data_IF_012051405698
#
_entry.id   IF_012051405698
#
_cell.length_a   1.000
_cell.length_b   1.000
_cell.length_c   1.000
_cell.angle_alpha   90.00
_cell.angle_beta   90.00
_cell.angle_gamma   90.00
#
_symmetry.space_group_name_H-M   'P 1'
#
loop_
_entity.id
_entity.type
_entity.pdbx_description
1 polymer ?
#
# COMPACT_ATOMS: atom_id res chain seq x y z
N UNK A 1 -11.97 -5.75 0.48
CA UNK A 1 -11.12 -4.32 0.33
C UNK A 1 -9.89 -4.36 0.18
N UNK A 2 -9.58 -3.45 -0.82
CA UNK A 2 -7.70 -4.06 -1.22
C UNK A 2 -6.67 -2.68 -0.56
N UNK A 3 -6.30 -2.82 0.05
CA UNK A 3 -5.11 -2.06 0.68
C UNK A 3 -3.54 -2.28 0.08
N UNK A 4 -3.25 -1.54 -0.73
CA UNK A 4 -1.78 -2.32 -0.98
C UNK A 4 -1.33 -0.52 -0.35
N UNK A 5 0.06 -0.98 0.81
CA UNK A 5 0.63 -0.23 1.38
C UNK A 5 2.22 -0.63 0.53
N UNK A 6 2.90 0.78 0.30
CA UNK A 6 3.77 1.66 0.41
C UNK A 6 4.93 2.09 1.55
N UNK A 7 6.41 1.89 2.29
CA UNK A 7 6.77 2.60 3.32
C UNK A 7 7.85 3.79 2.87
N UNK A 8 7.28 5.22 2.91
CA UNK A 8 8.71 6.25 3.04
C UNK A 8 8.12 7.70 2.82
N UNK A 9 8.92 8.63 3.48
CA UNK A 9 8.81 9.87 4.23
C UNK A 9 8.60 11.04 3.35
N UNK A 10 8.31 11.85 3.93
CA UNK A 10 8.31 13.92 4.04
C UNK A 10 8.01 14.37 2.59
N UNK A 11 7.08 15.61 2.70
CA UNK A 11 6.36 16.28 2.86
C UNK A 11 6.38 17.31 1.94
N UNK A 12 5.03 18.19 1.73
CA UNK A 12 4.93 19.56 1.96
C UNK A 12 4.26 20.57 0.70
N UNK A 13 3.32 20.81 0.50
CA UNK A 13 2.31 21.87 -0.07
C UNK A 13 2.69 22.59 -1.90
N UNK A 14 1.46 22.83 -2.32
CA UNK A 14 0.37 23.14 -2.83
C UNK A 14 0.41 24.26 -3.85
N UNK A 15 -0.56 24.12 -4.71
CA UNK A 15 -1.38 25.06 -5.68
C UNK A 15 -1.67 25.05 -7.16
N UNK A 16 -2.76 25.57 -7.33
CA UNK A 16 -3.68 25.59 -8.08
C UNK A 16 -3.41 25.61 -9.63
N UNK A 17 -4.16 24.43 -10.83
CA UNK A 17 -4.48 25.06 -12.06
C UNK A 17 -3.58 24.91 -12.94
N UNK A 18 -3.30 23.51 -13.30
CA UNK A 18 -2.56 23.55 -14.82
C UNK A 18 -2.87 22.08 -15.32
N UNK A 19 -2.99 22.27 -16.38
CA UNK A 19 -2.56 21.28 -17.26
C UNK A 19 -2.27 19.80 -17.00
N UNK A 20 -2.75 18.67 -17.21
CA UNK A 20 -1.97 17.39 -17.41
C UNK A 20 -0.37 17.54 -17.71
N UNK A 21 0.57 17.88 -16.70
CA UNK A 21 1.78 17.93 -17.23
C UNK A 21 2.30 15.77 -16.96
N UNK A 22 2.75 15.71 -18.53
CA UNK A 22 3.35 14.24 -18.16
C UNK A 22 4.78 14.38 -17.41
N UNK A 23 5.00 14.48 -16.27
CA UNK A 23 6.11 14.09 -15.62
C UNK A 23 6.68 12.80 -15.79
N UNK A 24 7.50 12.67 -17.07
CA UNK A 24 8.31 11.43 -17.25
C UNK A 24 9.42 12.18 -16.02
N UNK A 25 9.46 11.24 -15.11
CA UNK A 25 10.36 11.52 -14.45
C UNK A 25 11.64 10.66 -14.41
N UNK A 26 12.40 11.67 -14.95
CA UNK A 26 13.87 11.61 -15.86
C UNK A 26 14.86 11.57 -14.70
N UNK A 27 14.36 11.56 -13.74
CA UNK A 27 15.35 12.02 -12.59
C UNK A 27 15.07 10.61 -11.35
N UNK A 28 16.28 10.27 -11.17
CA UNK A 28 16.45 8.75 -10.12
C UNK A 28 15.47 9.83 -8.48
N UNK A 29 14.29 8.96 -8.15
CA UNK A 29 13.78 9.13 -7.03
C UNK A 29 14.74 9.23 -5.79
N UNK A 30 15.49 10.58 -5.32
CA UNK A 30 16.57 10.80 -4.88
C UNK A 30 16.20 10.92 -3.07
N UNK A 31 15.00 10.70 -2.75
CA UNK A 31 14.45 11.13 -1.61
C UNK A 31 13.10 10.91 -1.05
N UNK A 32 13.01 10.17 -0.19
CA UNK A 32 11.60 9.82 0.16
C UNK A 32 10.33 10.80 -0.21
N UNK A 33 10.73 11.69 0.06
CA UNK A 33 9.81 13.13 -0.28
C UNK A 33 9.30 12.92 -1.51
N UNK A 34 10.07 12.79 -2.29
CA UNK A 34 9.88 12.42 -3.91
C UNK A 34 8.74 10.95 -3.52
N UNK A 35 9.27 9.67 -3.51
CA UNK A 35 8.40 8.62 -3.58
C UNK A 35 7.24 9.35 -2.67
N UNK A 36 6.65 9.30 -1.28
CA UNK A 36 5.49 10.28 -1.47
C UNK A 36 4.88 11.07 -2.01
N UNK A 37 5.61 11.97 -2.54
CA UNK A 37 4.87 12.68 -3.93
C UNK A 37 3.98 11.98 -4.92
N UNK A 38 5.02 11.33 -5.48
CA UNK A 38 5.15 10.75 -6.47
C UNK A 38 4.10 9.97 -6.39
N UNK A 39 3.54 8.77 -4.96
CA UNK A 39 2.22 7.97 -4.63
C UNK A 39 1.65 8.67 -4.80
N UNK A 40 1.05 9.96 -3.94
CA UNK A 40 0.13 10.70 -3.82
C UNK A 40 -0.35 11.28 -4.93
N UNK A 41 0.45 11.98 -6.03
CA UNK A 41 0.00 12.34 -6.89
C UNK A 41 -0.29 11.06 -8.16
N UNK A 42 0.39 10.00 -8.21
CA UNK A 42 -0.20 9.14 -8.78
C UNK A 42 -1.69 8.82 -8.82
N UNK A 43 -2.16 8.57 -7.36
CA UNK A 43 -3.10 8.35 -7.12
C UNK A 43 -4.45 9.38 -7.22
N UNK A 44 -3.89 10.27 -6.85
CA UNK A 44 -4.72 12.02 -7.36
C UNK A 44 -4.99 12.01 -8.48
N UNK A 45 -4.15 11.79 -9.19
CA UNK A 45 -4.19 11.63 -10.97
C UNK A 45 -5.63 10.34 -11.41
N UNK A 46 -5.78 9.53 -10.63
CA UNK A 46 -6.49 8.35 -10.70
C UNK A 46 -8.07 8.87 -9.68
N UNK A 47 -8.27 9.80 -9.47
CA UNK A 47 -9.50 10.07 -8.92
C UNK A 47 -9.67 9.95 -7.20
N UNK A 48 -8.05 9.85 -6.24
CA UNK A 48 -8.47 9.14 -5.42
C UNK A 48 -8.16 10.47 -4.54
N UNK A 49 -9.10 10.64 -3.66
CA UNK A 49 -8.87 12.22 -2.66
C UNK A 49 -7.56 11.93 -1.64
N UNK A 50 -6.87 12.96 -1.18
CA UNK A 50 -5.66 13.05 -0.97
C UNK A 50 -5.87 13.53 0.51
N UNK A 51 -5.71 12.05 1.21
CA UNK A 51 -6.31 12.39 2.47
C UNK A 51 -4.97 12.52 3.91
N UNK A 52 -5.30 13.22 4.17
CA UNK A 52 -4.07 13.91 5.32
C UNK A 52 -4.10 13.12 6.37
N UNK A 53 -2.48 12.75 7.06
CA UNK A 53 -2.48 11.50 8.06
C UNK A 53 -3.52 11.82 9.37
N UNK A 54 -3.72 10.88 10.34
CA UNK A 54 -5.18 11.21 10.99
C UNK A 54 -3.71 11.14 11.85
N UNK A 55 -3.62 11.74 13.39
CA UNK A 55 -3.45 11.76 14.59
C UNK A 55 -2.51 10.49 14.70
N UNK A 56 -1.27 10.55 15.18
CA UNK A 56 -0.97 9.09 15.66
C UNK A 56 -1.78 8.56 16.65
N UNK A 57 -2.21 8.84 17.64
CA UNK A 57 -2.45 8.28 18.94
C UNK A 57 -4.27 8.70 18.13
N UNK A 58 -5.14 7.65 18.00
CA UNK A 58 -6.20 7.29 17.76
C UNK A 58 -7.28 8.16 18.93
N UNK A 59 -7.89 8.88 18.58
CA UNK A 59 -8.76 9.42 19.73
C UNK A 59 -10.19 8.59 19.71
N UNK A 60 -11.18 7.59 18.88
CA UNK A 60 -11.73 7.03 19.37
C UNK A 60 -11.75 5.36 18.42
N UNK A 61 -10.55 5.20 19.32
CA UNK A 61 -10.21 3.62 18.89
C UNK A 61 -9.80 3.16 20.24
N UNK A 62 -10.00 3.10 21.71
CA UNK A 62 -9.78 2.40 22.80
C UNK A 62 -8.81 0.75 22.44
N UNK A 63 -8.98 0.22 21.35
CA UNK A 63 -7.99 -0.88 20.95
C UNK A 63 -6.65 -0.59 20.76
N UNK A 64 -6.35 0.47 19.79
CA UNK A 64 -5.38 0.48 19.69
C UNK A 64 -4.59 2.07 20.59
N UNK A 65 -3.39 1.74 20.95
CA UNK A 65 -2.51 3.18 21.63
C UNK A 65 -2.12 3.66 20.55
N UNK A 66 -1.40 4.06 19.41
CA UNK A 66 -0.80 4.04 18.31
C UNK A 66 -1.64 3.38 16.91
N UNK A 67 -1.88 4.57 15.70
CA UNK A 67 -2.23 3.81 14.14
C UNK A 67 -1.11 3.21 13.86
N UNK A 68 -1.17 2.24 13.30
CA UNK A 68 -0.15 0.71 13.12
C UNK A 68 -0.39 0.63 11.75
N UNK A 69 -0.95 0.93 10.89
CA UNK A 69 -1.77 0.87 9.50
C UNK A 69 -2.39 1.78 9.28
N UNK A 70 -2.32 2.43 7.34
CA UNK A 70 -2.97 3.33 6.79
C UNK A 70 -4.63 3.71 6.88
N UNK A 71 -4.96 1.87 7.18
CA UNK A 71 -6.41 1.54 7.42
C UNK A 71 -7.02 2.34 8.68
N UNK A 72 -6.52 2.29 9.55
CA UNK A 72 -6.87 2.90 10.58
C UNK A 72 -7.74 3.94 10.89
N UNK A 73 -7.90 5.19 10.36
CA UNK A 73 -8.37 6.01 9.80
C UNK A 73 -9.80 6.08 9.14
N UNK A 74 -10.05 4.71 8.06
CA UNK A 74 -11.00 4.20 7.59
C UNK A 74 -12.01 3.30 8.08
N UNK A 75 -11.47 3.09 8.76
CA UNK A 75 -11.79 1.30 9.84
C UNK A 75 -13.76 1.86 9.89
N UNK A 76 -14.00 2.69 10.52
CA UNK A 76 -15.57 2.86 10.29
C UNK A 76 -15.91 2.90 9.06
N UNK A 77 -15.12 3.44 8.12
CA UNK A 77 -15.68 3.93 6.72
C UNK A 77 -16.49 2.48 6.21
N UNK A 78 -15.10 1.26 6.22
CA UNK A 78 -14.91 -0.10 6.00
C UNK A 78 -16.40 -0.68 6.68
N UNK A 79 -16.62 -0.50 8.11
CA UNK A 79 -17.52 -0.91 8.48
C UNK A 79 -19.26 -0.33 8.56
N UNK A 80 -19.55 0.64 7.84
CA UNK A 80 -20.19 1.09 7.13
C UNK A 80 -20.76 2.19 8.44
N UNK A 81 -20.06 2.58 9.50
CA UNK A 81 -20.42 3.48 10.42
C UNK A 81 -20.39 5.00 10.50
N UNK A 82 -19.53 5.09 8.95
CA UNK A 82 -19.24 6.52 8.41
C UNK A 82 -19.11 6.59 7.03
N UNK A 83 -19.56 7.82 6.45
CA UNK A 83 -20.50 8.31 5.65
C UNK A 83 -19.16 9.30 5.18
N UNK A 84 -18.56 9.26 4.13
CA UNK A 84 -17.69 10.29 3.31
C UNK A 84 -18.05 10.52 1.99
N UNK A 85 -17.60 12.35 1.14
CA UNK A 85 -18.30 12.10 0.08
C UNK A 85 -17.22 11.96 -1.14
N UNK A 86 -16.42 10.41 -0.75
CA UNK A 86 -15.11 10.03 -2.00
C UNK A 86 -15.69 8.59 -2.08
N UNK A 87 -15.43 7.89 -2.82
CA UNK A 87 -14.97 6.73 -2.60
C UNK A 87 -14.14 6.32 -2.95
N UNK A 88 -13.11 6.74 -3.39
CA UNK A 88 -11.47 6.33 -3.55
C UNK A 88 -10.67 7.49 -2.42
N UNK A 89 -9.55 6.84 -1.79
CA UNK A 89 -8.97 7.78 -0.91
C UNK A 89 -7.22 7.55 -1.34
N UNK A 90 -6.29 8.14 -0.86
CA UNK A 90 -4.68 8.27 -1.04
C UNK A 90 -4.31 8.77 0.19
N UNK A 91 -3.35 8.39 0.83
CA UNK A 91 -2.67 9.11 2.34
C UNK A 91 -1.35 8.38 2.41
N UNK A 92 -0.49 9.58 3.20
CA UNK A 92 0.44 8.70 3.54
C UNK A 92 0.45 9.07 5.22
N UNK A 93 -0.01 8.07 6.19
CA UNK A 93 -0.39 7.77 6.96
C UNK A 93 1.02 7.18 8.21
N UNK A 94 1.09 8.45 8.93
CA UNK A 94 1.94 8.38 9.89
C UNK A 94 1.69 7.29 11.21
N UNK A 95 2.52 6.15 10.95
CA UNK A 95 2.09 4.62 11.94
C UNK A 95 3.70 4.65 13.18
N UNK A 96 2.78 3.90 14.31
CA UNK A 96 3.61 3.49 15.41
C UNK A 96 3.68 2.09 15.27
N UNK A 97 5.07 0.78 15.30
CA UNK A 97 4.75 -0.11 15.51
C UNK A 97 6.04 -0.52 16.65
N UNK A 98 5.48 -1.15 17.77
CA UNK A 98 6.65 -0.66 18.66
C UNK A 98 5.85 -2.04 20.15
N UNK A 99 5.09 -2.91 19.37
CA UNK A 99 4.77 -3.42 20.46
C UNK A 99 2.95 -3.48 20.45
N UNK A 100 2.26 -4.76 20.54
CA UNK A 100 1.12 -5.07 20.47
C UNK A 100 0.67 -5.84 19.22
N UNK A 101 -0.61 -5.56 18.71
CA UNK A 101 -1.01 -6.41 17.45
C UNK A 101 -0.51 -7.06 16.57
N UNK A 102 0.39 -5.81 15.34
CA UNK A 102 1.47 -5.95 14.78
C UNK A 102 2.66 -5.66 15.43
N UNK A 103 3.18 -6.90 16.13
CA UNK A 103 4.68 -6.73 16.88
C UNK A 103 5.45 -6.92 15.93
N UNK A 104 5.98 -6.03 15.66
CA UNK A 104 7.62 -5.94 15.07
C UNK A 104 8.83 -5.96 16.25
N UNK A 105 8.24 -5.94 17.21
CA UNK A 105 9.39 -5.55 18.66
C UNK A 105 10.77 -6.07 18.85
N UNK A 106 10.44 -7.53 18.05
CA UNK A 106 11.99 -8.18 17.91
C UNK A 106 12.79 -8.07 17.03
N UNK A 107 12.44 -7.26 15.77
CA UNK A 107 12.85 -7.14 14.87
C UNK A 107 13.16 -5.52 14.62
N UNK A 108 12.48 -4.90 15.72
CA UNK A 108 12.63 -3.20 15.65
C UNK A 108 14.36 -2.77 15.89
N UNK A 109 14.98 -2.27 14.87
CA UNK A 109 16.41 -2.37 15.15
C UNK A 109 17.11 -3.51 14.93
N UNK A 110 16.89 -4.50 14.66
CA UNK A 110 17.71 -5.84 14.30
C UNK A 110 17.50 -5.66 12.94
N UNK A 111 16.83 -5.36 12.82
CA UNK A 111 16.65 -5.77 10.58
C UNK A 111 16.79 -4.37 10.53
N UNK A 112 17.20 -3.97 8.58
CA UNK A 112 17.04 -3.06 8.08
C UNK A 112 15.96 -2.81 7.47
N UNK A 113 14.37 -3.72 7.74
CA UNK A 113 13.45 -2.63 7.21
C UNK A 113 12.34 -2.47 8.41
N UNK A 114 12.40 -2.91 9.75
CA UNK A 114 11.73 -2.96 10.43
C UNK A 114 12.06 -1.11 11.50
N UNK A 115 10.81 -0.55 11.77
CA UNK A 115 11.57 0.66 11.73
C UNK A 115 10.12 0.90 12.87
N UNK A 116 10.22 1.99 14.31
CA UNK A 116 9.03 2.07 15.13
C UNK A 116 8.32 2.83 14.82
N UNK A 117 8.93 4.36 14.12
CA UNK A 117 8.14 5.15 13.43
C UNK A 117 8.20 5.19 11.51
N UNK A 118 6.79 5.01 10.88
CA UNK A 118 7.25 4.82 9.21
C UNK A 118 6.04 5.62 9.13
N UNK A 119 5.92 6.01 7.52
CA UNK A 119 4.59 6.34 6.82
C UNK A 119 4.09 5.07 6.21
N UNK A 120 2.80 4.91 6.22
CA UNK A 120 2.35 3.94 4.95
C UNK A 120 2.13 4.64 4.12
N UNK A 121 1.98 4.88 2.59
CA UNK A 121 1.39 4.90 1.93
C UNK A 121 0.37 4.30 1.32
N UNK A 122 -0.62 4.62 1.29
CA UNK A 122 -2.27 3.97 0.97
C UNK A 122 -3.13 4.26 0.32
N UNK A 123 -3.95 3.45 -0.62
CA UNK A 123 -4.60 3.42 -1.96
C UNK A 123 -6.11 2.93 -1.17
N UNK A 124 -7.07 3.35 -1.43
CA UNK A 124 -7.97 3.04 -0.63
C UNK A 124 -9.55 3.00 -1.67
N UNK A 125 -10.42 1.65 -1.87
CA UNK A 125 -11.43 1.67 -2.71
C UNK A 125 -12.63 1.33 -1.86
N UNK A 126 -14.07 2.30 -1.42
CA UNK A 126 -15.43 2.30 -0.73
C UNK A 126 -15.76 1.64 -1.61
N UNK A 127 -16.13 0.20 -2.42
CA UNK A 127 -16.33 -0.08 -3.16
C UNK A 127 -16.62 0.55 -4.61
N UNK A 128 -15.79 0.89 -4.95
CA UNK A 128 -15.64 1.32 -6.39
C UNK A 128 -15.08 0.95 -7.15
N UNK A 129 -14.07 0.19 -6.71
CA UNK A 129 -12.83 -0.67 -7.52
C UNK A 129 -12.46 -1.55 -6.86
N UNK A 130 -12.05 -2.82 -7.51
CA UNK A 130 -11.81 -4.03 -6.89
C UNK A 130 -10.38 -4.17 -7.38
N UNK A 131 -9.72 -5.84 -7.42
CA UNK A 131 -8.68 -6.53 -7.85
C UNK A 131 -8.16 -6.24 -9.18
N UNK A 132 -8.84 -5.74 -10.18
CA UNK A 132 -8.42 -5.82 -11.74
C UNK A 132 -7.43 -4.45 -11.48
N UNK A 133 -8.42 -3.25 -11.43
CA UNK A 133 -8.09 -1.68 -11.28
C UNK A 133 -6.60 -1.72 -10.04
N UNK A 134 -7.24 -2.10 -8.92
CA UNK A 134 -5.88 -1.89 -7.80
C UNK A 134 -5.01 -2.39 -8.73
N UNK A 135 -4.55 -3.92 -8.92
CA UNK A 135 -3.61 -4.48 -9.67
C UNK A 135 -2.81 -3.64 -10.88
N UNK A 136 -3.93 -2.93 -11.67
CA UNK A 136 -3.20 -2.01 -12.86
C UNK A 136 -2.42 -0.64 -12.24
N UNK A 137 -3.24 -0.43 -11.03
CA UNK A 137 -2.76 1.07 -10.49
C UNK A 137 -1.27 0.52 -10.01
N UNK A 138 -1.04 -1.02 -9.12
CA UNK A 138 0.18 -1.50 -8.53
C UNK A 138 0.96 -1.29 -9.37
N UNK A 139 0.81 -1.71 -10.70
CA UNK A 139 1.69 -2.13 -11.77
C UNK A 139 2.28 -0.96 -12.21
N UNK A 140 1.39 -0.11 -13.11
CA UNK A 140 1.66 1.63 -13.51
C UNK A 140 2.68 2.25 -12.53
N UNK A 141 2.22 2.36 -11.55
CA UNK A 141 3.10 2.78 -10.17
C UNK A 141 4.31 2.12 -10.23
N UNK A 142 4.51 1.42 -9.87
CA UNK A 142 6.31 0.64 -9.83
C UNK A 142 7.11 0.60 -10.86
N UNK A 143 6.15 0.83 -12.08
CA UNK A 143 6.95 0.03 -13.33
C UNK A 143 7.31 1.69 -14.61
N UNK A 144 6.23 2.63 -14.53
CA UNK A 144 6.09 3.87 -14.85
C UNK A 144 6.97 4.77 -14.13
N UNK A 145 5.98 5.31 -12.97
CA UNK A 145 6.47 6.46 -12.14
C UNK A 145 7.73 6.14 -11.23
N UNK A 146 8.12 5.14 -10.69
CA UNK A 146 8.85 4.64 -10.09
C UNK A 146 9.75 4.12 -11.20
N UNK A 147 9.67 3.76 -11.84
CA UNK A 147 10.90 3.06 -13.29
C UNK A 147 11.61 1.91 -12.69
N UNK A 148 10.78 1.42 -11.95
CA UNK A 148 11.04 -0.01 -11.49
C UNK A 148 11.49 -1.03 -12.52
N UNK A 149 12.48 -1.66 -12.55
CA UNK A 149 12.60 -2.83 -14.14
C UNK A 149 11.86 -3.87 -13.65
N UNK A 150 11.02 -4.29 -14.43
CA UNK A 150 10.08 -5.13 -14.78
C UNK A 150 10.59 -6.50 -14.37
N UNK A 151 11.80 -6.97 -14.95
CA UNK A 151 12.61 -8.30 -14.84
C UNK A 151 13.29 -8.63 -13.54
N UNK A 152 13.09 -7.28 -12.59
CA UNK A 152 13.49 -7.93 -10.80
C UNK A 152 12.21 -7.86 -9.96
N UNK A 153 10.86 -7.39 -10.49
CA UNK A 153 9.79 -7.51 -9.93
C UNK A 153 8.57 -9.16 -10.28
N UNK A 154 8.73 -9.74 -8.80
CA UNK A 154 7.68 -10.92 -8.53
C UNK A 154 6.72 -10.29 -8.16
N UNK A 155 5.64 -11.42 -7.90
CA UNK A 155 4.14 -10.91 -7.04
C UNK A 155 4.31 -12.23 -6.07
N UNK A 156 3.04 -11.97 -5.25
CA UNK A 156 2.88 -12.87 -4.31
C UNK A 156 1.22 -13.19 -4.18
N UNK A 157 0.30 -14.01 -4.29
CA UNK A 157 -0.91 -14.12 -4.46
C UNK A 157 -1.34 -15.14 -3.30
N UNK A 158 -2.74 -14.98 -2.50
CA UNK A 158 -3.21 -16.07 -1.91
C UNK A 158 -3.47 -17.08 -2.94
N UNK A 159 -3.00 -18.52 -1.58
CA UNK A 159 -2.88 -19.61 -2.73
C UNK A 159 -4.55 -20.19 -3.58
N UNK A 160 -5.51 -19.91 -3.37
CA UNK A 160 -6.64 -19.90 -3.37
C UNK A 160 -7.07 -18.81 -4.47
N UNK A 161 -6.38 -17.62 -4.33
CA UNK A 161 -6.68 -16.63 -5.43
C UNK A 161 -6.50 -16.01 -6.48
N UNK A 162 -7.13 -17.22 -7.22
CA UNK A 162 -7.20 -17.42 -9.13
C UNK A 162 -7.31 -15.98 -9.87
N UNK A 163 -7.92 -15.22 -9.18
CA UNK A 163 -8.12 -14.33 -9.62
C UNK A 163 -7.26 -13.58 -9.67
N UNK A 164 -6.74 -12.99 -9.11
CA UNK A 164 -5.79 -12.36 -8.52
C UNK A 164 -4.70 -12.59 -9.52
N UNK A 165 -4.07 -13.85 -9.80
CA UNK A 165 -3.28 -14.11 -10.18
C UNK A 165 -3.52 -14.13 -11.80
N UNK A 166 -4.77 -14.23 -12.65
CA UNK A 166 -5.20 -14.12 -13.57
C UNK A 166 -4.82 -12.85 -13.95
N UNK A 167 -5.18 -11.85 -13.15
CA UNK A 167 -5.57 -10.13 -13.28
C UNK A 167 -3.88 -9.64 -13.27
N UNK A 168 -3.01 -10.69 -12.66
CA UNK A 168 -1.37 -10.35 -12.73
C UNK A 168 -1.19 -10.73 -13.99
N UNK A 169 -1.14 -11.88 -14.30
CA UNK A 169 -0.89 -12.26 -15.83
C UNK A 169 -1.10 -11.90 -17.07
N UNK A 170 -2.58 -10.82 -16.93
CA UNK A 170 -3.06 -10.32 -17.98
C UNK A 170 -2.52 -8.98 -18.19
N UNK A 171 -2.08 -8.31 -16.44
CA UNK A 171 -2.07 -6.94 -16.60
C UNK A 171 -0.14 -6.78 -16.44
N UNK A 172 0.38 -7.24 -15.52
CA UNK A 172 1.72 -7.27 -15.91
C UNK A 172 2.63 -8.64 -16.88
N UNK A 173 1.92 -9.25 -17.66
CA UNK A 173 2.77 -9.89 -18.68
C UNK A 173 3.51 -11.54 -17.89
N UNK A 174 3.50 -11.26 -16.53
CA UNK A 174 4.65 -12.05 -16.02
C UNK A 174 4.29 -13.34 -16.45
N UNK A 175 5.29 -14.25 -16.47
CA UNK A 175 5.43 -15.54 -16.41
C UNK A 175 4.93 -16.30 -15.15
N UNK A 176 4.35 -17.60 -14.73
CA UNK A 176 3.92 -18.43 -14.15
C UNK A 176 4.66 -18.39 -12.76
N UNK A 177 5.97 -18.66 -13.20
CA UNK A 177 7.34 -18.75 -12.13
C UNK A 177 7.50 -17.51 -11.32
N UNK A 178 7.01 -16.44 -11.78
CA UNK A 178 7.06 -14.88 -10.93
C UNK A 178 5.47 -14.50 -10.60
N UNK A 179 4.69 -15.50 -10.28
CA UNK A 179 2.89 -15.29 -9.51
C UNK A 179 3.30 -16.60 -8.83
N UNK A 180 3.90 -16.32 -7.37
CA UNK A 180 4.10 -17.61 -6.10
C UNK A 180 2.76 -16.99 -5.14
N UNK A 181 2.45 -18.38 -5.31
CA UNK A 181 1.04 -18.67 -4.46
C UNK A 181 2.03 -19.02 -2.90
N UNK A 182 1.11 -18.14 -2.38
CA UNK A 182 1.43 -18.40 -0.58
C UNK A 182 -0.07 -19.08 -0.40
N UNK A 183 0.33 -20.00 0.51
CA UNK A 183 -1.01 -20.67 1.35
C UNK A 183 -1.00 -20.09 2.85
N UNK A 184 0.16 -18.93 3.34
CA UNK A 184 0.40 -18.53 4.90
C UNK A 184 -0.30 -17.08 5.62
N UNK A 185 -1.17 -16.56 5.81
CA UNK A 185 -1.02 -15.70 6.64
C UNK A 185 -0.45 -14.50 5.81
N UNK A 186 0.92 -14.42 5.53
CA UNK A 186 1.44 -13.33 4.36
C UNK A 186 0.53 -13.06 3.31
N UNK A 187 0.03 -13.81 2.77
CA UNK A 187 -0.84 -13.15 1.79
C UNK A 187 -2.40 -13.47 2.24
N UNK A 188 -2.71 -13.18 3.36
CA UNK A 188 -3.93 -13.12 3.98
C UNK A 188 -4.18 -12.10 5.07
N UNK A 189 -4.39 -11.32 4.82
CA UNK A 189 -4.73 -9.74 5.73
C UNK A 189 -5.75 -10.11 6.36
N UNK A 190 -5.81 -9.49 8.05
CA UNK A 190 -7.10 -9.43 8.94
C UNK A 190 -6.90 -8.45 9.81
N UNK A 191 -8.04 -7.73 10.08
CA UNK A 191 -8.00 -6.51 10.45
C UNK A 191 -8.05 -7.05 12.18
N UNK A 192 -8.37 -8.27 12.60
CA UNK A 192 -8.71 -8.70 13.93
C UNK A 192 -9.19 -9.96 14.29
N UNK A 193 -9.68 -10.32 15.59
CA UNK A 193 -10.90 -12.10 15.24
C UNK A 193 -11.93 -11.29 14.42
N UNK A 194 -12.49 -9.86 14.87
CA UNK A 194 -13.61 -9.79 13.98
C UNK A 194 -13.28 -7.97 13.29
N UNK A 195 -13.89 -8.41 11.71
CA UNK A 195 -13.57 -7.38 10.70
C UNK A 195 -13.23 -7.18 10.11
N UNK A 196 -13.06 -6.52 8.95
CA UNK A 196 -12.46 -6.70 7.28
C UNK A 196 -11.01 -7.68 7.26
N UNK A 197 -11.00 -8.63 6.39
CA UNK A 197 -10.48 -9.69 6.04
C UNK A 197 -10.64 -10.12 4.81
N UNK A 198 -8.85 -10.73 3.95
CA UNK A 198 -9.18 -11.06 2.34
C UNK A 198 -7.80 -11.78 2.11
N UNK A 199 -7.79 -12.33 1.27
CA UNK A 199 -6.58 -12.40 0.40
C UNK A 199 -5.98 -11.07 0.39
N UNK A 200 -4.78 -11.25 0.40
CA UNK A 200 -3.97 -10.11 -0.07
C UNK A 200 -2.71 -10.38 -1.31
N UNK A 201 -2.36 -9.60 -2.51
CA UNK A 201 -1.08 -9.58 -3.21
C UNK A 201 -0.01 -9.25 -3.01
N UNK A 202 1.04 -9.12 -3.19
CA UNK A 202 2.17 -8.44 -2.61
C UNK A 202 2.92 -8.29 -3.87
N UNK A 203 4.29 -7.11 -3.90
CA UNK A 203 4.85 -7.24 -5.08
C UNK A 203 6.12 -7.49 -4.17
N UNK A 204 6.93 -8.07 -4.29
CA UNK A 204 8.81 -8.47 -4.16
C UNK A 204 9.91 -7.77 -5.32
N UNK A 205 10.88 -6.76 -4.48
CA UNK A 205 11.82 -6.64 -5.86
C UNK A 205 12.50 -7.81 -5.64
N UNK A 206 13.06 -8.89 -6.17
CA UNK A 206 13.80 -9.89 -6.07
C UNK A 206 15.41 -9.31 -5.78
N UNK A 207 15.99 -8.96 -5.01
CA UNK A 207 17.04 -8.89 -4.36
C UNK A 207 18.10 -10.41 -4.47
N UNK A 208 19.02 -10.24 -5.37
CA UNK A 208 20.02 -11.40 -5.86
C UNK A 208 19.66 -12.48 -4.31
N UNK A 209 19.83 -12.10 -3.20
CA UNK A 209 20.44 -12.93 -2.10
C UNK A 209 18.92 -13.83 -1.22
N UNK A 210 18.13 -13.19 -0.84
CA UNK A 210 17.29 -13.23 -0.04
C UNK A 210 15.68 -13.98 -0.66
N UNK A 211 15.44 -14.79 -0.80
CA UNK A 211 14.33 -15.19 -1.42
C UNK A 211 14.62 -16.96 -1.78
N UNK A 212 15.32 -17.90 -0.70
CA UNK A 212 14.85 -19.12 -1.23
C UNK A 212 14.86 -19.39 0.69
N UNK A 213 14.28 -20.45 1.14
CA UNK A 213 13.93 -20.98 2.26
C UNK A 213 15.51 -21.68 2.32
#
# INVERSE_FOLDING_TARGET
PAALGLCGQHGGMGLNGAKPIVFRTQYPMTSLSDIRSTYLDFFRRNGHEVVSSSPLVPRNDPTLMFANSGMVQFKNLFLGLEKRDYTRATTAQKCVRAGGKHNDLDNVGYTARHHTFFEMLGNFSFGDYFKEEAIGFAWELLTKDFGLDKKKLLVTVYHTDDEAANFWKKISGLSDDRIIRIPTDDNFWRMGPTGPCGPCTERIKRCKEELLP
#
